data_IF_682198412958
#
_entry.id   IF_682198412958
#
_cell.length_a   1.000
_cell.length_b   1.000
_cell.length_c   1.000
_cell.angle_alpha   90.00
_cell.angle_beta   90.00
_cell.angle_gamma   90.00
#
_symmetry.space_group_name_H-M   'P 1'
#
loop_
_entity.id
_entity.type
_entity.pdbx_description
1 polymer ?
#
# COMPACT_ATOMS: atom_id res chain seq x y z
N UNK A 1 16.29 41.94 -34.70
CA UNK A 1 17.48 41.34 -35.84
C UNK A 1 17.82 39.90 -35.08
N UNK A 2 18.24 39.66 -35.88
CA UNK A 2 18.65 37.78 -36.37
C UNK A 2 17.50 36.63 -35.97
N UNK A 3 17.05 35.78 -36.37
CA UNK A 3 17.09 34.54 -35.75
C UNK A 3 18.28 33.64 -35.97
N UNK A 4 18.15 32.43 -34.77
CA UNK A 4 18.90 31.42 -35.75
C UNK A 4 18.11 30.33 -35.03
N UNK A 5 18.00 29.71 -36.16
CA UNK A 5 17.38 27.98 -36.05
C UNK A 5 18.36 26.94 -35.82
N UNK A 6 18.53 26.22 -35.42
CA UNK A 6 19.29 24.75 -35.15
C UNK A 6 18.70 23.72 -35.49
N UNK A 7 17.95 23.73 -36.55
CA UNK A 7 17.54 22.09 -36.93
C UNK A 7 18.73 20.64 -36.53
N UNK A 8 18.26 19.99 -36.05
CA UNK A 8 19.54 18.76 -36.13
C UNK A 8 18.75 17.50 -36.28
N UNK A 9 19.16 17.25 -37.24
CA UNK A 9 18.39 15.63 -38.46
C UNK A 9 19.39 14.66 -37.61
N UNK A 10 18.85 13.39 -37.33
CA UNK A 10 19.50 12.10 -37.04
C UNK A 10 18.37 11.16 -37.62
N UNK A 11 19.56 10.51 -38.92
CA UNK A 11 18.90 9.50 -39.77
C UNK A 11 19.04 8.27 -38.82
N UNK A 12 17.96 7.71 -39.30
CA UNK A 12 17.66 6.12 -39.18
C UNK A 12 19.01 5.27 -40.09
N UNK A 13 19.42 4.12 -39.71
CA UNK A 13 19.85 3.21 -40.10
C UNK A 13 18.93 1.76 -39.45
N UNK A 14 17.82 0.98 -40.61
CA UNK A 14 17.49 0.04 -40.86
C UNK A 14 18.69 -1.16 -41.15
N UNK A 15 19.12 -2.50 -40.94
CA UNK A 15 19.64 -3.54 -41.32
C UNK A 15 18.96 -4.61 -40.91
N UNK A 16 18.29 -4.93 -42.12
CA UNK A 16 17.72 -6.70 -41.55
C UNK A 16 18.82 -7.60 -42.69
N UNK A 17 18.61 -9.03 -41.78
CA UNK A 17 18.98 -10.07 -42.95
C UNK A 17 18.28 -11.21 -41.99
N UNK A 18 17.67 -12.00 -43.19
CA UNK A 18 16.82 -12.78 -43.20
C UNK A 18 17.93 -14.45 -43.62
N UNK A 19 17.43 -15.50 -43.35
CA UNK A 19 17.07 -16.89 -43.61
C UNK A 19 17.10 -17.82 -42.54
N UNK A 20 15.67 -18.29 -42.72
CA UNK A 20 15.48 -20.15 -43.34
C UNK A 20 15.98 -21.57 -42.77
N UNK A 21 15.02 -22.20 -42.98
CA UNK A 21 15.20 -23.53 -43.44
C UNK A 21 14.84 -24.44 -42.09
N UNK A 22 14.41 -25.36 -41.93
CA UNK A 22 13.14 -26.00 -43.07
C UNK A 22 12.87 -27.65 -41.95
N UNK A 23 11.98 -27.76 -41.99
CA UNK A 23 11.20 -29.51 -42.05
C UNK A 23 12.13 -30.33 -41.26
N UNK A 24 11.42 -31.59 -40.64
CA UNK A 24 9.85 -32.18 -41.28
C UNK A 24 9.63 -33.37 -40.25
N UNK A 25 8.63 -33.43 -39.79
CA UNK A 25 7.90 -34.92 -39.51
C UNK A 25 8.62 -36.24 -39.27
N UNK A 26 8.19 -36.73 -38.06
CA UNK A 26 7.52 -37.85 -38.10
C UNK A 26 6.87 -38.14 -36.48
N UNK A 27 5.63 -38.92 -36.73
CA UNK A 27 4.53 -39.06 -35.71
C UNK A 27 5.19 -40.84 -35.88
N UNK A 28 4.85 -41.87 -34.68
CA UNK A 28 3.68 -43.01 -34.46
C UNK A 28 3.64 -43.20 -33.08
N UNK A 29 2.47 -43.47 -33.40
CA UNK A 29 1.50 -44.28 -32.84
C UNK A 29 1.92 -45.74 -31.53
N UNK A 30 1.05 -45.49 -30.83
CA UNK A 30 0.17 -46.66 -30.13
C UNK A 30 1.07 -48.32 -29.55
N UNK A 31 0.47 -48.38 -28.28
CA UNK A 31 -0.23 -49.41 -27.73
C UNK A 31 -0.55 -49.21 -26.27
N UNK A 32 -1.67 -49.98 -26.28
CA UNK A 32 -2.06 -50.05 -25.08
C UNK A 32 -1.99 -51.71 -24.70
N UNK A 33 -2.24 -51.78 -23.39
CA UNK A 33 -2.19 -53.50 -23.17
C UNK A 33 -3.06 -53.24 -21.67
N UNK A 34 -4.59 -53.78 -20.91
CA UNK A 34 -4.84 -53.84 -19.81
C UNK A 34 -4.61 -54.81 -19.38
N UNK A 35 -4.84 -54.85 -18.17
CA UNK A 35 -5.06 -56.40 -16.89
C UNK A 35 -4.68 -56.11 -15.83
N UNK A 36 -5.32 -56.47 -14.37
CA UNK A 36 -6.33 -56.30 -13.64
C UNK A 36 -6.30 -56.70 -11.94
N UNK A 37 -7.48 -56.18 -12.09
CA UNK A 37 -7.36 -55.89 -10.40
C UNK A 37 -7.38 -57.96 -9.31
N UNK A 38 -6.32 -56.94 -8.81
CA UNK A 38 -6.52 -57.21 -7.12
C UNK A 38 -7.05 -57.04 -5.82
N UNK A 39 -7.61 -57.14 -5.09
CA UNK A 39 -8.62 -56.78 -4.17
C UNK A 39 -8.21 -57.56 -2.38
N UNK A 40 -7.63 -56.52 -2.12
CA UNK A 40 -7.80 -57.05 -0.41
C UNK A 40 -7.96 -55.84 0.99
N UNK A 41 -8.95 -55.99 0.97
CA UNK A 41 -9.15 -54.54 2.67
C UNK A 41 -8.35 -55.53 3.95
N UNK A 42 -7.70 -54.53 4.25
CA UNK A 42 -7.28 -54.45 5.39
C UNK A 42 -7.60 -52.46 6.06
N UNK A 43 -8.35 -53.26 7.22
CA UNK A 43 -9.11 -52.22 8.30
C UNK A 43 -8.01 -50.83 8.66
N UNK A 44 -8.55 -49.51 9.24
CA UNK A 44 -8.59 -48.46 9.07
C UNK A 44 -7.53 -48.42 10.98
N UNK A 45 -6.40 -47.64 10.93
CA UNK A 45 -6.15 -47.08 12.16
C UNK A 45 -5.87 -45.65 11.92
N UNK A 46 -6.60 -44.83 12.54
CA UNK A 46 -6.66 -43.20 12.03
C UNK A 46 -6.07 -42.41 13.96
N UNK A 47 -4.68 -42.33 13.89
CA UNK A 47 -3.65 -41.75 13.88
C UNK A 47 -3.66 -40.22 13.35
N UNK A 48 -4.83 -39.20 14.27
CA UNK A 48 -4.20 -37.95 13.61
C UNK A 48 -2.83 -37.27 14.43
N UNK A 49 -2.08 -37.48 13.64
CA UNK A 49 -0.96 -36.44 13.51
C UNK A 49 -1.12 -34.87 13.56
N UNK A 50 -0.82 -34.72 14.84
CA UNK A 50 -1.04 -33.18 14.93
C UNK A 50 0.33 -32.66 13.91
N UNK A 51 0.02 -31.75 13.09
CA UNK A 51 1.10 -31.11 11.99
C UNK A 51 1.67 -30.12 13.59
N UNK A 52 2.42 -30.45 14.19
CA UNK A 52 3.83 -29.85 14.65
C UNK A 52 3.99 -28.78 13.89
N UNK A 53 3.46 -27.49 13.58
CA UNK A 53 4.09 -26.26 12.92
C UNK A 53 5.50 -25.98 13.66
N UNK A 54 6.68 -26.09 13.23
CA UNK A 54 7.83 -25.92 14.08
C UNK A 54 8.24 -24.78 13.21
N UNK A 55 7.61 -23.26 14.17
CA UNK A 55 8.03 -22.50 13.60
C UNK A 55 9.55 -21.98 12.98
N UNK A 56 9.60 -22.03 12.24
CA UNK A 56 11.02 -21.59 11.45
C UNK A 56 12.12 -21.10 12.48
N UNK A 57 12.96 -21.27 13.23
CA UNK A 57 13.68 -20.18 13.97
C UNK A 57 14.06 -18.86 13.15
N UNK A 58 13.19 -17.93 13.01
CA UNK A 58 14.02 -16.51 12.03
C UNK A 58 15.87 -16.38 12.90
N UNK A 59 16.30 -16.27 11.05
CA UNK A 59 17.82 -16.27 11.26
C UNK A 59 18.12 -15.09 12.41
N UNK A 60 18.53 -15.30 13.65
CA UNK A 60 18.93 -14.13 15.21
C UNK A 60 19.47 -12.87 14.57
N UNK A 61 20.26 -12.87 13.32
CA UNK A 61 21.41 -12.00 12.85
C UNK A 61 20.56 -11.30 11.80
N UNK A 62 19.57 -11.45 10.96
CA UNK A 62 19.21 -11.13 9.96
C UNK A 62 18.31 -9.60 10.40
N UNK A 63 18.67 -8.26 9.61
CA UNK A 63 18.07 -7.02 10.41
C UNK A 63 17.36 -7.05 9.21
N UNK A 64 16.11 -6.81 9.00
CA UNK A 64 15.34 -6.15 7.99
C UNK A 64 14.72 -4.65 7.86
N UNK A 65 14.79 -4.47 6.36
CA UNK A 65 14.76 -3.17 5.73
C UNK A 65 13.00 -2.40 5.42
N UNK A 66 12.34 -1.82 6.44
CA UNK A 66 11.59 -1.41 6.59
C UNK A 66 11.14 0.30 6.25
N UNK A 67 10.50 0.35 5.14
CA UNK A 67 10.28 2.10 5.05
C UNK A 67 8.61 2.38 5.24
N UNK A 68 8.65 3.49 5.35
CA UNK A 68 7.37 4.28 5.52
C UNK A 68 7.38 5.41 5.35
N UNK A 69 5.96 6.31 5.15
CA UNK A 69 6.02 7.20 4.90
C UNK A 69 6.21 8.48 5.93
N UNK A 70 6.57 9.88 5.12
CA UNK A 70 7.25 10.95 6.14
C UNK A 70 6.48 11.84 6.90
N UNK A 71 5.09 11.66 6.48
CA UNK A 71 3.68 12.52 7.30
C UNK A 71 2.45 12.35 6.86
N UNK A 72 2.02 10.94 7.98
CA UNK A 72 0.87 10.55 7.56
C UNK A 72 0.58 10.28 9.11
N UNK A 73 0.42 11.30 9.58
CA UNK A 73 -0.31 11.58 10.82
C UNK A 73 -1.60 11.19 11.25
N UNK A 74 -2.39 10.06 12.16
CA UNK A 74 -1.16 9.57 13.38
C UNK A 74 -1.01 8.34 13.16
N UNK A 75 -0.44 7.64 11.62
CA UNK A 75 -0.16 6.37 11.53
C UNK A 75 1.15 6.69 11.59
N UNK A 76 1.95 7.20 10.81
CA UNK A 76 3.79 7.24 10.43
C UNK A 76 3.70 8.77 10.47
N UNK A 77 4.74 9.68 10.99
CA UNK A 77 5.23 10.92 11.18
C UNK A 77 6.45 10.77 11.95
N UNK A 78 7.12 12.24 12.07
CA UNK A 78 8.27 12.39 12.62
C UNK A 78 7.04 13.67 13.92
N UNK A 79 8.03 13.42 15.29
CA UNK A 79 7.43 14.38 16.07
C UNK A 79 8.04 15.55 16.36
N UNK A 80 7.93 16.27 17.52
CA UNK A 80 8.89 17.51 17.74
C UNK A 80 10.38 17.47 18.37
N UNK A 81 10.45 16.45 18.76
CA UNK A 81 11.54 15.93 18.68
C UNK A 81 12.49 15.64 17.71
N UNK A 82 12.03 15.01 16.76
CA UNK A 82 12.88 14.63 15.74
C UNK A 82 12.96 13.10 15.32
N UNK A 83 11.79 12.43 16.74
CA UNK A 83 11.58 11.04 16.47
C UNK A 83 10.68 10.40 15.36
N UNK A 84 10.54 9.45 14.77
CA UNK A 84 9.59 8.78 14.15
C UNK A 84 9.24 8.15 14.95
N UNK A 85 7.54 8.56 14.97
CA UNK A 85 6.47 8.12 15.65
C UNK A 85 5.11 7.71 14.72
N UNK A 86 4.31 7.16 15.75
CA UNK A 86 2.68 6.96 15.10
C UNK A 86 2.35 5.44 15.69
N UNK A 87 0.94 5.13 14.75
CA UNK A 87 0.22 3.88 15.12
C UNK A 87 1.24 2.70 14.40
N UNK A 88 2.10 2.97 13.17
CA UNK A 88 2.10 2.30 12.18
C UNK A 88 3.61 1.57 12.79
N UNK A 89 4.20 2.37 13.33
CA UNK A 89 5.50 2.29 14.00
C UNK A 89 5.46 1.78 15.39
N UNK A 90 4.18 1.99 15.97
CA UNK A 90 4.33 1.18 17.58
C UNK A 90 3.77 0.02 17.06
N UNK A 91 3.24 -0.49 16.13
CA UNK A 91 2.48 -1.91 15.56
C UNK A 91 3.71 -2.49 15.45
N UNK A 92 4.17 -2.20 14.17
CA UNK A 92 5.41 -2.41 14.19
C UNK A 92 6.42 -2.89 15.15
N UNK A 93 6.84 -2.32 15.64
CA UNK A 93 7.90 -2.41 17.00
C UNK A 93 7.28 -3.76 18.20
N UNK A 94 5.90 -3.65 18.29
CA UNK A 94 5.40 -4.49 19.57
C UNK A 94 5.45 -5.97 18.55
N UNK A 95 5.24 -5.61 17.25
CA UNK A 95 5.03 -7.02 16.50
C UNK A 95 6.63 -7.84 16.62
N UNK A 96 7.66 -6.86 16.29
CA UNK A 96 9.05 -7.22 16.46
C UNK A 96 9.84 -7.89 17.54
N UNK A 97 8.92 -7.05 18.71
CA UNK A 97 9.27 -7.75 20.36
C UNK A 97 8.63 -8.65 20.27
N UNK A 98 7.20 -9.31 19.96
CA UNK A 98 6.67 -10.65 19.96
C UNK A 98 7.01 -11.82 19.06
N UNK A 99 7.44 -11.44 17.89
CA UNK A 99 7.95 -12.56 17.25
C UNK A 99 9.48 -12.78 16.87
N UNK A 100 10.30 -11.77 17.66
CA UNK A 100 11.58 -11.78 18.05
C UNK A 100 12.44 -11.54 16.84
N UNK A 101 12.17 -10.74 15.90
CA UNK A 101 13.06 -10.15 14.95
C UNK A 101 13.62 -8.86 15.00
N UNK A 102 14.58 -8.75 14.29
CA UNK A 102 15.11 -7.11 14.26
C UNK A 102 14.71 -6.43 13.06
N UNK A 103 14.43 -5.26 12.93
CA UNK A 103 14.78 -3.76 11.79
C UNK A 103 15.20 -3.09 11.79
N UNK A 104 14.98 -2.40 11.00
CA UNK A 104 15.16 -1.39 10.68
C UNK A 104 13.85 -0.36 10.06
N UNK A 105 13.80 0.96 10.64
CA UNK A 105 12.67 1.44 9.39
C UNK A 105 13.38 2.76 8.79
N UNK A 106 12.81 3.39 7.62
CA UNK A 106 13.10 4.43 7.15
C UNK A 106 12.22 5.29 6.82
N UNK A 107 12.02 6.48 7.51
CA UNK A 107 10.66 7.47 6.44
C UNK A 107 11.34 7.84 5.88
N UNK A 108 10.83 8.00 4.31
CA UNK A 108 11.38 7.88 2.93
C UNK A 108 10.40 8.59 1.88
N UNK A 109 8.97 8.74 2.47
CA UNK A 109 8.01 9.46 1.34
C UNK A 109 6.91 7.99 1.20
N UNK A 110 5.97 8.44 0.92
CA UNK A 110 5.09 6.96 -0.01
C UNK A 110 5.75 6.56 -1.06
N UNK A 111 5.41 7.59 -2.03
CA UNK A 111 5.77 7.17 -3.57
C UNK A 111 7.78 6.39 -3.24
N UNK A 112 8.54 6.74 -2.65
CA UNK A 112 9.85 6.71 -2.40
C UNK A 112 9.82 5.02 -1.67
N UNK A 113 8.85 4.93 -0.82
CA UNK A 113 9.05 3.28 -0.64
C UNK A 113 8.22 2.52 -1.54
N UNK A 114 7.57 2.92 -2.43
CA UNK A 114 6.74 1.77 -2.79
C UNK A 114 8.26 1.78 -3.91
N UNK A 115 8.47 2.44 -4.24
CA UNK A 115 9.52 2.36 -5.53
C UNK A 115 10.59 1.37 -4.67
N UNK A 116 11.61 1.97 -3.31
CA UNK A 116 12.20 1.00 -2.87
C UNK A 116 11.98 -0.71 -2.73
N UNK A 117 10.71 -0.48 -2.43
CA UNK A 117 9.94 -2.02 -2.07
C UNK A 117 10.23 -2.56 -3.32
N UNK A 118 9.78 -2.20 -4.43
CA UNK A 118 9.95 -2.80 -5.98
C UNK A 118 11.22 -3.03 -6.23
N UNK A 119 12.09 -2.00 -6.04
CA UNK A 119 13.81 -2.20 -6.48
C UNK A 119 14.72 -3.07 -5.74
N UNK A 120 13.69 -4.16 -4.74
CA UNK A 120 14.21 -4.29 -3.57
C UNK A 120 15.50 -3.91 -2.70
N UNK A 121 15.28 -2.29 -2.53
CA UNK A 121 16.36 -1.86 -1.73
C UNK A 121 15.44 -1.59 -0.27
N UNK A 122 14.34 -1.97 -0.44
CA UNK A 122 13.42 -2.16 0.92
C UNK A 122 13.12 -3.99 1.16
N UNK A 123 12.82 -4.44 2.54
CA UNK A 123 11.99 -5.47 2.27
C UNK A 123 10.69 -5.25 2.98
N UNK A 124 10.07 -4.47 3.14
CA UNK A 124 8.69 -4.40 3.22
C UNK A 124 8.24 -3.19 3.62
N UNK A 125 7.32 -2.28 3.57
CA UNK A 125 6.41 -1.34 4.17
C UNK A 125 5.19 -1.36 4.95
N UNK A 126 5.70 -0.35 5.70
CA UNK A 126 4.36 -0.10 6.65
C UNK A 126 3.80 1.51 7.00
N UNK A 127 2.74 2.07 5.88
CA UNK A 127 2.85 3.19 5.68
C UNK A 127 0.79 3.22 5.70
N UNK A 128 0.12 2.91 6.17
CA UNK A 128 -1.57 3.16 5.95
C UNK A 128 -1.42 2.44 4.66
N UNK A 129 -1.13 1.46 3.92
CA UNK A 129 -1.03 0.97 3.01
C UNK A 129 -2.59 -0.10 2.71
N UNK A 130 -3.52 1.09 1.80
CA UNK A 130 -4.71 -0.14 1.80
C UNK A 130 -4.85 -1.38 0.85
N UNK A 131 -5.47 -2.23 1.31
CA UNK A 131 -5.21 -3.66 0.73
C UNK A 131 -6.64 -3.89 -0.22
N UNK A 132 -6.01 -3.83 -1.47
CA UNK A 132 -6.89 -3.99 -2.71
C UNK A 132 -6.54 -4.88 -3.57
N UNK A 133 -7.45 -4.99 -4.55
CA UNK A 133 -7.79 -6.06 -5.57
C UNK A 133 -6.41 -5.76 -6.84
N UNK A 134 -6.48 -3.92 -6.84
CA UNK A 134 -5.81 -3.62 -7.74
C UNK A 134 -4.45 -3.88 -7.91
N UNK A 135 -4.05 -3.75 -6.26
CA UNK A 135 -2.55 -3.95 -5.55
C UNK A 135 -2.15 -5.05 -5.22
N UNK A 136 -2.82 -5.61 -5.21
CA UNK A 136 -2.42 -7.46 -5.40
C UNK A 136 -2.29 -8.20 -6.42
N UNK A 137 -3.21 -7.94 -7.64
CA UNK A 137 -2.66 -8.12 -8.83
C UNK A 137 -1.59 -7.19 -9.67
N UNK A 138 -1.31 -6.03 -9.00
CA UNK A 138 0.20 -5.12 -9.74
C UNK A 138 1.33 -5.90 -8.82
N UNK A 139 1.20 -6.95 -7.99
CA UNK A 139 2.71 -7.27 -7.10
C UNK A 139 2.74 -7.32 -5.93
N UNK A 140 2.11 -6.55 -5.24
CA UNK A 140 1.90 -6.23 -3.79
C UNK A 140 1.17 -7.31 -3.00
N UNK A 141 2.21 -8.12 -2.35
CA UNK A 141 1.79 -8.83 -1.60
C UNK A 141 1.62 -8.73 -0.02
N UNK A 142 0.64 -8.25 0.71
CA UNK A 142 -0.30 -8.05 1.65
C UNK A 142 -0.46 -8.60 3.07
N UNK A 143 0.06 -8.32 4.07
CA UNK A 143 -0.42 -9.05 5.61
C UNK A 143 -1.64 -9.14 6.05
N UNK A 144 -2.48 -9.72 6.79
CA UNK A 144 -3.40 -9.28 7.66
C UNK A 144 -3.87 -7.85 7.64
N UNK A 145 -5.40 -7.23 7.74
CA UNK A 145 -5.62 -6.02 7.79
C UNK A 145 -5.17 -5.67 9.12
N UNK A 146 -4.82 -4.70 9.45
CA UNK A 146 -4.34 -4.00 11.00
C UNK A 146 -5.28 -3.10 11.20
N UNK A 147 -5.77 -1.90 10.36
CA UNK A 147 -6.66 -0.86 10.45
C UNK A 147 -7.99 -0.74 9.26
N UNK A 148 -8.73 -0.25 9.86
CA UNK A 148 -9.69 0.05 8.59
C UNK A 148 -10.32 2.08 8.51
N UNK A 149 -9.64 2.07 6.93
CA UNK A 149 -9.92 3.41 6.84
C UNK A 149 -10.39 3.50 5.68
N UNK A 150 -11.13 4.66 5.35
CA UNK A 150 -11.98 5.19 4.20
C UNK A 150 -11.45 6.25 3.60
N UNK A 151 -11.52 6.55 2.31
CA UNK A 151 -11.19 8.09 1.59
C UNK A 151 -12.68 9.20 1.86
N UNK A 152 -12.13 10.60 2.28
CA UNK A 152 -13.27 11.34 2.28
C UNK A 152 -12.83 12.65 1.80
N UNK A 153 -13.54 13.82 1.48
CA UNK A 153 -13.60 14.95 1.19
C UNK A 153 -13.31 15.90 2.07
N UNK A 154 -12.26 17.14 2.34
CA UNK A 154 -12.34 17.57 3.03
C UNK A 154 -12.16 19.29 2.00
N UNK A 155 -12.73 19.86 2.79
CA UNK A 155 -12.57 21.79 2.10
C UNK A 155 -12.00 22.66 3.41
N UNK A 156 -12.06 23.73 2.83
CA UNK A 156 -11.33 25.51 3.96
C UNK A 156 -12.75 24.99 4.68
N UNK A 157 -12.39 25.40 6.49
CA UNK A 157 -13.28 25.82 7.64
C UNK A 157 -14.64 26.70 6.79
N UNK A 158 -14.69 27.83 6.18
CA UNK A 158 -15.41 28.65 5.47
C UNK A 158 -15.75 28.47 4.14
N UNK A 159 -15.21 27.05 3.93
CA UNK A 159 -15.75 26.48 2.41
C UNK A 159 -17.56 26.33 2.52
N UNK A 160 -18.35 27.04 1.10
CA UNK A 160 -19.91 27.08 1.36
C UNK A 160 -20.13 25.26 0.40
N UNK A 161 -18.68 24.56 -0.07
CA UNK A 161 -18.99 23.48 -0.46
C UNK A 161 -19.49 21.87 0.26
N UNK A 162 -20.60 21.00 0.26
CA UNK A 162 -21.15 20.72 0.81
C UNK A 162 -21.30 19.09 0.47
N UNK A 163 -20.72 19.06 -0.53
CA UNK A 163 -20.67 17.71 -1.56
C UNK A 163 -20.00 18.19 -2.95
N UNK A 164 -20.22 16.56 -3.77
CA UNK A 164 -19.23 16.92 -4.77
C UNK A 164 -19.93 17.79 -5.91
N UNK A 165 -21.09 17.80 -5.54
CA UNK A 165 -22.19 18.76 -7.11
C UNK A 165 -20.99 20.31 -6.73
N UNK A 166 -20.71 20.68 -5.79
CA UNK A 166 -19.94 21.89 -5.57
C UNK A 166 -18.52 22.18 -6.45
N UNK A 167 -18.24 20.83 -6.64
CA UNK A 167 -16.72 20.95 -6.95
C UNK A 167 -17.05 21.32 -8.50
N UNK A 168 -17.68 21.75 -9.35
CA UNK A 168 -17.52 21.37 -10.73
C UNK A 168 -17.03 22.86 -11.29
N UNK A 169 -16.30 22.42 -12.03
CA UNK A 169 -15.25 23.56 -12.16
C UNK A 169 -14.21 24.04 -11.76
N UNK A 170 -14.16 23.06 -10.80
CA UNK A 170 -12.72 23.62 -9.75
C UNK A 170 -11.46 22.50 -9.50
N UNK A 171 -10.75 22.87 -8.93
CA UNK A 171 -9.55 22.06 -9.24
C UNK A 171 -9.76 21.51 -7.69
N UNK A 172 -8.98 19.73 -7.57
CA UNK A 172 -8.96 19.55 -6.20
C UNK A 172 -7.79 18.69 -5.74
N UNK A 173 -7.52 18.25 -4.64
CA UNK A 173 -6.02 17.79 -4.33
C UNK A 173 -5.79 16.43 -4.36
N UNK A 174 -5.34 15.77 -4.77
CA UNK A 174 -5.08 14.33 -4.13
C UNK A 174 -3.47 14.05 -3.68
N UNK A 175 -3.16 12.60 -3.05
CA UNK A 175 -1.87 11.68 -3.14
C UNK A 175 -1.53 11.72 -4.01
N UNK A 176 -0.26 11.81 -5.27
CA UNK A 176 0.25 10.78 -5.50
C UNK A 176 0.10 9.36 -5.07
N UNK A 177 -0.34 8.35 -6.50
CA UNK A 177 -0.33 6.84 -6.02
C UNK A 177 -1.31 6.33 -4.78
N UNK A 178 -1.99 7.29 -4.03
CA UNK A 178 -3.05 6.78 -3.65
C UNK A 178 -4.56 6.66 -3.70
N UNK A 179 -5.01 5.69 -2.56
CA UNK A 179 -6.51 5.36 -2.68
C UNK A 179 -7.18 6.73 -2.49
N UNK A 180 -6.88 7.85 -2.12
CA UNK A 180 -7.67 9.35 -2.37
C UNK A 180 -7.70 9.64 -3.82
N UNK A 181 -6.68 9.44 -4.70
CA UNK A 181 -6.51 9.86 -5.91
C UNK A 181 -7.30 9.07 -6.72
N UNK A 182 -7.20 7.48 -6.22
CA UNK A 182 -8.37 7.06 -7.47
C UNK A 182 -9.60 6.69 -7.51
N UNK A 183 -9.96 7.15 -5.56
CA UNK A 183 -11.31 7.51 -5.56
C UNK A 183 -11.70 9.26 -6.14
N UNK A 184 -10.93 10.33 -5.99
CA UNK A 184 -11.01 11.06 -6.66
C UNK A 184 -11.14 11.38 -8.51
N UNK A 185 -10.19 10.48 -8.94
CA UNK A 185 -10.40 9.98 -10.52
C UNK A 185 -11.45 9.54 -10.77
N UNK A 186 -12.41 8.21 -10.03
CA UNK A 186 -13.73 7.69 -10.19
C UNK A 186 -14.47 8.38 -10.41
N UNK A 187 -14.61 9.78 -9.41
CA UNK A 187 -15.58 10.97 -9.49
C UNK A 187 -15.48 12.04 -10.63
N UNK A 188 -14.31 12.73 -11.18
CA UNK A 188 -13.90 14.00 -11.56
C UNK A 188 -14.72 13.95 -12.61
N UNK A 189 -14.83 12.68 -13.66
CA UNK A 189 -16.08 12.68 -14.53
C UNK A 189 -17.42 13.14 -14.01
N UNK A 190 -17.97 12.59 -13.50
CA UNK A 190 -19.02 12.60 -13.07
C UNK A 190 -19.33 14.31 -12.51
N UNK A 191 -18.76 14.55 -11.70
CA UNK A 191 -18.90 15.87 -10.90
C UNK A 191 -18.33 17.30 -11.56
N UNK A 192 -17.38 16.67 -12.51
CA UNK A 192 -16.63 18.06 -13.53
C UNK A 192 -15.61 19.02 -13.35
N UNK A 193 -14.60 17.89 -12.12
CA UNK A 193 -13.31 18.81 -11.64
C UNK A 193 -12.50 18.33 -12.32
N UNK A 194 -11.12 19.34 -11.91
CA UNK A 194 -9.77 18.84 -12.12
C UNK A 194 -8.93 18.52 -11.27
N UNK A 195 -8.16 17.43 -11.34
CA UNK A 195 -7.08 16.74 -9.77
C UNK A 195 -5.69 17.81 -10.28
N UNK A 196 -5.42 17.87 -9.11
CA UNK A 196 -3.74 18.01 -8.81
C UNK A 196 -3.16 17.18 -8.17
N UNK A 197 -2.04 16.83 -8.01
CA UNK A 197 -1.45 15.90 -7.32
C UNK A 197 -0.12 16.25 -6.48
N UNK A 198 -0.50 15.67 -5.25
CA UNK A 198 0.74 16.53 -4.35
C UNK A 198 1.20 15.07 -4.33
N UNK A 199 3.02 15.24 -3.33
CA UNK A 199 3.83 14.35 -2.32
C UNK A 199 3.42 13.82 -1.17
N UNK A 200 2.61 15.08 -0.65
CA UNK A 200 2.58 14.51 0.88
C UNK A 200 0.98 15.21 1.14
N UNK A 201 0.57 15.04 2.25
CA UNK A 201 -0.68 15.05 2.71
C UNK A 201 -0.65 16.96 3.51
N UNK A 202 0.27 17.09 4.03
CA UNK A 202 0.57 18.04 4.76
C UNK A 202 0.71 19.37 4.05
N UNK A 203 1.11 19.34 2.53
CA UNK A 203 1.51 20.35 1.61
C UNK A 203 -0.25 19.95 0.95
N UNK A 204 -0.86 18.93 1.16
CA UNK A 204 -2.37 19.34 -0.62
C UNK A 204 -3.32 19.94 1.36
N UNK A 205 -2.76 19.53 2.21
CA UNK A 205 -3.97 20.76 3.18
C UNK A 205 -3.62 22.18 2.81
N UNK A 206 -2.39 22.58 2.79
CA UNK A 206 -2.01 24.17 2.77
C UNK A 206 -2.88 24.62 1.59
N UNK A 207 -2.48 23.32 0.35
CA UNK A 207 -3.02 24.42 -0.88
C UNK A 207 -4.96 24.15 -0.79
N UNK A 208 -5.69 23.38 0.49
CA UNK A 208 -6.88 23.87 0.23
C UNK A 208 -7.01 24.99 1.10
N UNK A 209 -6.33 25.29 2.38
CA UNK A 209 -5.97 26.68 2.80
C UNK A 209 -6.35 27.49 2.77
N UNK A 210 -4.62 27.62 1.82
CA UNK A 210 -4.29 28.80 0.90
C UNK A 210 -5.16 28.97 -0.67
N UNK A 211 -6.42 28.59 -0.92
CA UNK A 211 -7.39 28.46 -1.89
C UNK A 211 -7.25 28.11 -2.88
N UNK A 212 -5.78 27.34 -2.96
CA UNK A 212 -5.17 26.97 -4.37
C UNK A 212 -5.68 26.16 -5.15
N UNK A 213 -6.46 25.10 -4.22
CA UNK A 213 -7.65 23.89 -4.42
C UNK A 213 -8.67 24.18 -3.98
N UNK A 214 -9.67 23.50 -4.30
CA UNK A 214 -11.38 23.69 -3.65
C UNK A 214 -11.59 22.73 -2.47
N UNK A 215 -10.73 21.83 -2.45
CA UNK A 215 -11.03 20.45 -1.75
C UNK A 215 -9.81 19.31 -2.13
N UNK A 216 -9.94 18.67 -1.07
CA UNK A 216 -9.11 17.64 -1.04
C UNK A 216 -9.73 16.32 -0.68
N UNK A 217 -8.83 15.41 -1.45
CA UNK A 217 -9.56 13.97 -0.74
C UNK A 217 -8.43 13.04 -0.23
N UNK A 218 -8.05 12.52 0.89
CA UNK A 218 -7.22 11.99 1.92
C UNK A 218 -7.96 10.81 2.67
N UNK A 219 -7.02 10.21 3.31
CA UNK A 219 -7.76 9.14 4.22
C UNK A 219 -8.66 9.64 5.53
N UNK A 220 -9.70 9.69 5.60
CA UNK A 220 -10.61 10.13 6.42
C UNK A 220 -9.86 10.19 8.14
N UNK A 221 -8.81 9.04 8.54
CA UNK A 221 -8.76 9.34 10.08
C UNK A 221 -7.61 9.86 9.86
N UNK A 222 -6.67 9.85 8.83
CA UNK A 222 -5.72 11.14 8.76
C UNK A 222 -5.96 12.83 8.60
N UNK A 223 -7.20 12.68 8.03
CA UNK A 223 -7.82 14.41 7.97
C UNK A 223 -8.01 14.42 9.22
N UNK A 224 -9.36 13.77 10.06
CA UNK A 224 -9.42 14.32 10.60
C UNK A 224 -8.84 14.52 12.19
N UNK A 225 -7.19 13.85 12.25
CA UNK A 225 -6.84 13.54 13.22
C UNK A 225 -5.77 15.23 12.59
N UNK A 226 -5.38 15.31 11.57
CA UNK A 226 -5.09 17.14 11.48
C UNK A 226 -5.47 17.67 11.73
N UNK A 227 -6.84 18.11 11.35
CA UNK A 227 -8.11 19.05 11.59
C UNK A 227 -8.20 18.63 12.88
N UNK A 228 -8.24 17.96 13.70
CA UNK A 228 -8.24 18.09 15.63
C UNK A 228 -6.96 18.49 16.23
N UNK A 229 -6.11 18.40 15.79
CA UNK A 229 -4.49 18.33 16.54
C UNK A 229 -3.64 19.91 16.46
N UNK A 230 -4.39 20.43 15.16
CA UNK A 230 -3.31 21.70 14.29
C UNK A 230 -4.54 22.70 14.14
N UNK A 231 -5.59 22.53 14.74
CA UNK A 231 -6.66 23.60 14.16
C UNK A 231 -6.69 24.18 12.57
N UNK A 232 -6.27 23.35 11.85
CA UNK A 232 -6.02 23.17 10.11
C UNK A 232 -6.84 24.09 9.35
N UNK A 233 -7.78 24.68 9.95
CA UNK A 233 -9.09 25.68 9.50
C UNK A 233 -9.72 24.62 8.18
N UNK A 234 -9.53 23.39 8.41
CA UNK A 234 -10.62 22.48 7.62
C UNK A 234 -11.79 21.93 7.77
N UNK A 235 -12.43 21.47 7.03
CA UNK A 235 -13.51 20.73 8.07
C UNK A 235 -13.48 19.23 6.52
N UNK A 236 -14.42 18.24 7.02
CA UNK A 236 -14.61 16.92 6.27
C UNK A 236 -16.06 17.17 5.65
N UNK A 237 -16.47 17.00 4.67
CA UNK A 237 -17.57 16.79 3.98
C UNK A 237 -18.25 15.57 4.65
N UNK A 238 -19.19 15.96 5.11
CA UNK A 238 -20.26 14.42 5.47
C UNK A 238 -20.99 14.43 4.07
N UNK A 239 -21.50 12.51 3.79
CA UNK A 239 -21.91 11.90 2.81
C UNK A 239 -20.79 11.98 2.02
N UNK A 240 -19.09 12.16 2.07
CA UNK A 240 -18.26 11.79 0.89
C UNK A 240 -17.66 11.08 1.13
N UNK A 241 -17.39 9.98 2.01
CA UNK A 241 -16.87 9.10 2.24
C UNK A 241 -17.40 7.56 1.40
N UNK A 242 -16.36 7.06 0.78
CA UNK A 242 -15.92 5.47 -0.08
C UNK A 242 -16.11 4.60 1.31
N UNK A 243 -16.75 3.50 1.10
CA UNK A 243 -16.33 2.29 1.72
C UNK A 243 -14.91 2.50 2.15
N UNK A 244 -14.65 1.27 3.46
CA UNK A 244 -13.42 1.88 4.06
C UNK A 244 -12.86 -0.24 3.43
N UNK A 245 -11.25 0.68 3.16
CA UNK A 245 -10.69 -0.28 2.86
C UNK A 245 -9.37 -0.87 4.27
N UNK A 246 -8.95 -2.02 4.66
CA UNK A 246 -7.81 -2.25 5.66
C UNK A 246 -6.54 -1.64 5.21
N UNK A 247 -6.02 -1.44 6.14
CA UNK A 247 -4.56 -1.48 6.02
C UNK A 247 -3.73 -2.40 5.87
N UNK A 248 -2.59 -2.38 5.28
CA UNK A 248 -1.43 -3.75 5.48
C UNK A 248 -0.42 -3.46 5.63
N UNK A 249 0.49 -4.07 6.07
CA UNK A 249 1.80 -4.36 5.80
C UNK A 249 2.20 -4.98 4.41
N UNK A 250 3.03 -4.27 3.61
CA UNK A 250 3.34 -5.09 2.06
C UNK A 250 4.89 -5.36 2.22
N UNK A 251 4.75 -6.57 1.20
CA UNK A 251 6.16 -6.73 0.49
C UNK A 251 5.43 -6.77 -1.14
N UNK A 252 7.08 -7.11 -1.52
CA UNK A 252 6.68 -6.75 -3.44
C UNK A 252 7.58 -8.07 -4.17
N UNK A 253 8.65 -8.85 -2.76
CA UNK A 253 9.56 -10.10 -3.51
C UNK A 253 8.69 -10.78 -2.65
N UNK A 254 8.11 -12.16 -3.05
CA UNK A 254 7.07 -13.32 -2.43
C UNK A 254 8.76 -13.80 -1.59
N UNK A 255 10.16 -13.61 -2.09
CA UNK A 255 11.16 -14.46 -1.16
C UNK A 255 10.70 -13.72 0.21
N UNK A 256 10.42 -12.68 0.44
CA UNK A 256 9.79 -12.12 1.98
C UNK A 256 9.03 -12.48 2.39
N UNK A 257 8.41 -13.53 2.24
CA UNK A 257 6.96 -14.12 2.66
C UNK A 257 7.34 -14.54 4.42
N UNK A 258 8.51 -14.45 4.91
CA UNK A 258 8.37 -15.04 6.08
C UNK A 258 8.47 -13.42 6.79
N UNK A 259 8.31 -12.69 6.40
CA UNK A 259 8.23 -11.00 7.38
C UNK A 259 6.80 -11.15 7.42
N UNK A 260 6.34 -11.44 5.70
CA UNK A 260 4.78 -11.47 6.71
C UNK A 260 4.18 -12.05 7.21
N UNK A 261 4.23 -13.51 7.17
CA UNK A 261 4.08 -14.51 8.37
C UNK A 261 4.32 -14.07 9.75
N UNK A 262 5.42 -13.68 10.21
CA UNK A 262 5.53 -13.06 11.45
C UNK A 262 4.82 -12.05 11.58
N UNK A 263 4.47 -10.89 10.38
CA UNK A 263 4.08 -9.69 10.77
C UNK A 263 2.54 -10.35 11.44
N UNK A 264 1.43 -11.26 11.15
CA UNK A 264 0.46 -11.64 10.94
C UNK A 264 0.24 -12.42 12.22
N UNK A 265 1.10 -13.25 12.59
CA UNK A 265 1.27 -13.81 14.02
C UNK A 265 1.36 -12.66 14.95
N UNK A 266 2.56 -11.76 14.53
CA UNK A 266 2.51 -10.47 16.06
C UNK A 266 1.18 -9.84 16.03
N UNK A 267 0.67 -9.81 14.87
CA UNK A 267 -0.71 -8.50 14.94
C UNK A 267 -1.93 -9.49 15.52
N UNK A 268 -1.75 -10.72 15.44
CA UNK A 268 -2.69 -11.83 16.11
C UNK A 268 -2.54 -11.75 17.47
N UNK A 269 -1.73 -11.69 17.72
CA UNK A 269 -0.84 -12.33 19.57
C UNK A 269 -0.68 -10.48 19.94
N UNK A 270 -0.73 -9.72 19.16
CA UNK A 270 -0.68 -8.32 19.95
C UNK A 270 -2.67 -7.66 20.22
N UNK A 271 -2.79 -7.78 19.60
CA UNK A 271 -4.63 -7.66 19.38
C UNK A 271 -4.92 -8.69 20.53
N UNK A 272 -4.86 -9.93 20.84
CA UNK A 272 -5.03 -10.87 22.08
C UNK A 272 -4.79 -10.66 23.06
N UNK A 273 -3.52 -9.45 23.25
CA UNK A 273 -2.72 -9.59 24.58
C UNK A 273 -3.27 -7.75 24.86
N UNK A 274 -4.17 -7.03 23.87
CA UNK A 274 -4.97 -5.96 24.06
C UNK A 274 -3.67 -4.73 23.65
N UNK A 275 -2.80 -4.73 23.53
CA UNK A 275 -1.53 -4.51 23.19
C UNK A 275 -1.69 -3.69 21.77
N UNK A 276 -2.26 -4.02 21.30
CA UNK A 276 -2.96 -3.14 19.74
C UNK A 276 -3.90 -1.99 20.09
N UNK A 277 -4.39 -2.25 20.87
CA UNK A 277 -5.86 -1.57 21.79
C UNK A 277 -5.17 0.03 22.18
N UNK A 278 -3.99 -0.09 23.31
CA UNK A 278 -3.27 0.19 23.36
C UNK A 278 -2.50 1.51 22.82
N UNK A 279 -1.81 1.15 21.91
CA UNK A 279 -0.78 1.62 20.71
C UNK A 279 -2.09 2.81 20.20
N UNK A 280 -3.41 2.24 19.70
CA UNK A 280 -4.53 2.85 18.99
C UNK A 280 -4.75 3.77 19.47
N UNK A 281 -5.42 3.55 20.81
CA UNK A 281 -5.57 4.99 21.88
C UNK A 281 -5.04 5.14 22.61
N UNK A 282 -3.64 5.58 22.32
CA UNK A 282 -2.46 6.24 22.15
C UNK A 282 -2.72 7.49 21.48
N UNK A 283 -3.42 7.34 19.98
CA UNK A 283 -2.90 8.18 19.02
C UNK A 283 -4.20 9.38 18.53
N UNK A 284 -5.45 7.83 18.68
CA UNK A 284 -6.68 8.23 18.23
C UNK A 284 -7.60 8.57 19.38
N UNK A 285 -7.42 8.43 20.40
CA UNK A 285 -8.04 8.79 21.89
C UNK A 285 -9.06 7.82 22.43
#
# INVERSE_FOLDING_TARGET
MKKSALVMAVTMAVLGLSACGGSDTTATTAAATTAAAADTTAAADTTAAAAETTAAAADSDKVWQIVTDTAFKPFEYTDDSGKLVGIDVDILAAIADDQGFKYEIKSIGWDASIAACQAGQADGMIAGASITDERKSSGWIFSDGYYDANQSMAVAENSDITGFDGLKGKSVAVKTASMSADYAESLKDQYGFEITYFEDSPTMYQAVVGGQVAACFDDTPIMASNIKDTDLGMKIVDGTGNDPAEYGFAIFDSSKQELVDMFNAGLKDIKANGKYDEIVATYLG
#
